data_IF_733532141334
#
_entry.id   IF_733532141334
#
_cell.length_a   1.000
_cell.length_b   1.000
_cell.length_c   1.000
_cell.angle_alpha   90.00
_cell.angle_beta   90.00
_cell.angle_gamma   90.00
#
_symmetry.space_group_name_H-M   'P 1'
#
loop_
_entity.id
_entity.type
_entity.pdbx_description
1 polymer ?
#
# COMPACT_ATOMS: atom_id res chain seq x y z
N UNK A 1 19.76 0.41 -20.97
CA UNK A 1 18.74 -0.47 -20.57
C UNK A 1 18.67 -0.88 -19.56
N UNK A 2 18.34 -0.92 -18.09
CA UNK A 2 18.47 -1.66 -17.20
C UNK A 2 17.38 -2.57 -17.29
N UNK A 3 17.63 -3.67 -18.14
CA UNK A 3 16.98 -4.99 -18.03
C UNK A 3 16.26 -5.40 -16.83
N UNK A 4 14.77 -4.87 -17.02
CA UNK A 4 13.74 -4.94 -16.40
C UNK A 4 13.54 -6.42 -15.56
N UNK A 5 14.85 -7.71 -16.60
CA UNK A 5 14.93 -8.79 -16.53
C UNK A 5 15.61 -9.43 -15.63
N UNK A 6 15.95 -8.52 -14.47
CA UNK A 6 16.58 -9.28 -13.58
C UNK A 6 15.57 -8.75 -11.91
N UNK A 7 15.00 -8.26 -12.30
CA UNK A 7 13.99 -7.95 -11.08
C UNK A 7 12.86 -9.06 -10.76
N UNK A 8 12.67 -9.28 -9.37
CA UNK A 8 11.96 -10.14 -8.61
C UNK A 8 11.19 -9.66 -7.95
N UNK A 9 9.25 -10.15 -7.49
CA UNK A 9 8.55 -8.91 -6.83
C UNK A 9 8.58 -9.72 -5.32
N UNK A 10 8.01 -9.30 -4.63
CA UNK A 10 7.13 -10.33 -3.89
C UNK A 10 5.40 -9.92 -3.42
N UNK A 11 4.57 -10.00 -4.06
CA UNK A 11 3.19 -9.24 -3.88
C UNK A 11 2.58 -9.56 -3.10
N UNK A 12 1.70 -9.08 -2.03
CA UNK A 12 1.33 -9.15 -0.87
C UNK A 12 -0.18 -8.78 -0.71
N UNK A 13 -0.98 -9.47 -0.40
CA UNK A 13 -2.54 -8.93 0.06
C UNK A 13 -3.58 -9.45 1.48
N UNK A 14 -4.25 -8.72 2.33
CA UNK A 14 -4.99 -9.26 3.08
C UNK A 14 -6.05 -10.04 2.89
N UNK A 15 -6.38 -9.85 1.41
CA UNK A 15 -7.52 -10.67 0.59
C UNK A 15 -7.24 -11.58 -0.29
N UNK A 16 -7.62 -13.24 0.25
CA UNK A 16 -7.75 -14.20 -0.80
C UNK A 16 -8.27 -14.22 -1.93
N UNK A 17 -9.13 -13.63 -2.07
CA UNK A 17 -9.28 -13.46 -3.64
C UNK A 17 -8.85 -12.39 -4.52
N UNK A 18 -8.46 -11.48 -3.69
CA UNK A 18 -7.11 -10.87 -4.71
C UNK A 18 -6.00 -11.18 -5.45
N UNK A 19 -4.73 -12.00 -4.33
CA UNK A 19 -4.61 -13.01 -4.64
C UNK A 19 -4.67 -13.99 -5.18
N UNK A 20 -5.53 -14.57 -5.23
CA UNK A 20 -5.72 -15.47 -6.47
C UNK A 20 -5.97 -15.08 -7.70
N UNK A 21 -6.69 -13.89 -7.96
CA UNK A 21 -7.13 -13.08 -8.90
C UNK A 21 -5.37 -12.47 -9.92
N UNK A 22 -4.90 -12.36 -8.99
CA UNK A 22 -3.27 -11.85 -8.86
C UNK A 22 -2.26 -13.27 -9.43
N UNK A 23 -2.67 -14.54 -8.75
CA UNK A 23 -1.90 -15.53 -9.25
C UNK A 23 -2.73 -15.86 -10.59
N UNK A 24 -3.93 -16.12 -11.26
CA UNK A 24 -4.07 -16.19 -12.78
C UNK A 24 -3.51 -15.41 -13.36
N UNK A 25 -3.60 -14.31 -13.29
CA UNK A 25 -2.84 -12.94 -14.15
C UNK A 25 -1.61 -13.31 -14.04
N UNK A 26 -0.47 -14.10 -13.04
CA UNK A 26 0.92 -14.21 -12.98
C UNK A 26 0.81 -15.32 -13.78
N UNK A 27 0.29 -16.33 -13.95
CA UNK A 27 0.18 -17.86 -14.25
C UNK A 27 -0.25 -17.93 -15.78
N UNK A 28 -0.89 -16.53 -16.32
CA UNK A 28 -1.67 -16.67 -17.66
C UNK A 28 0.01 -15.92 -18.55
N UNK A 29 0.97 -15.74 -17.83
CA UNK A 29 1.97 -14.54 -18.14
C UNK A 29 3.53 -15.39 -18.11
N UNK A 30 3.98 -16.07 -19.20
CA UNK A 30 5.19 -16.73 -18.81
C UNK A 30 6.36 -15.66 -18.40
N UNK A 31 6.37 -14.76 -19.32
CA UNK A 31 7.25 -13.61 -18.41
C UNK A 31 7.30 -13.09 -17.16
N UNK A 32 5.88 -13.13 -16.05
CA UNK A 32 5.94 -13.04 -14.76
C UNK A 32 5.81 -14.18 -13.88
N UNK A 33 5.97 -15.19 -14.59
CA UNK A 33 5.79 -16.36 -13.55
C UNK A 33 6.75 -17.09 -12.54
N UNK A 34 8.12 -16.91 -13.53
CA UNK A 34 9.24 -16.92 -12.38
C UNK A 34 9.35 -15.77 -11.44
N UNK A 35 8.85 -14.49 -11.95
CA UNK A 35 9.77 -13.07 -11.35
C UNK A 35 8.68 -12.51 -9.94
N UNK A 36 7.58 -13.01 -10.06
CA UNK A 36 6.32 -12.93 -8.69
C UNK A 36 6.42 -13.64 -8.28
N UNK A 37 5.99 -13.56 -6.61
CA UNK A 37 6.16 -14.48 -5.83
C UNK A 37 4.85 -13.75 -4.91
N UNK A 38 3.82 -14.44 -4.73
CA UNK A 38 2.28 -13.91 -4.11
C UNK A 38 2.22 -14.51 -2.69
N UNK A 39 2.26 -13.88 -1.81
CA UNK A 39 2.04 -14.08 -0.55
C UNK A 39 0.56 -13.61 0.64
N UNK A 40 -0.26 -13.98 0.64
CA UNK A 40 -1.13 -14.10 1.58
C UNK A 40 -0.65 -13.30 2.95
N UNK A 41 -1.18 -12.34 3.70
CA UNK A 41 -1.05 -11.52 4.62
C UNK A 41 -2.40 -12.29 5.69
N UNK A 42 -2.48 -12.99 6.18
CA UNK A 42 -3.35 -13.77 6.96
C UNK A 42 -3.42 -12.97 8.68
N UNK A 43 -2.75 -12.12 9.12
CA UNK A 43 -2.84 -10.85 10.01
C UNK A 43 -3.10 -9.10 9.17
N UNK A 44 -4.29 -8.89 9.42
CA UNK A 44 -4.43 -7.91 9.16
C UNK A 44 -3.98 -6.40 9.63
N UNK A 45 -3.12 -6.92 10.67
CA UNK A 45 -2.56 -6.17 11.90
C UNK A 45 -1.46 -5.74 11.42
N UNK A 46 -0.83 -6.64 10.54
CA UNK A 46 0.65 -6.93 10.37
C UNK A 46 1.19 -6.49 8.62
N UNK A 47 1.84 -6.24 8.63
CA UNK A 47 2.45 -5.60 7.08
C UNK A 47 3.43 -6.33 6.41
N UNK A 48 4.54 -6.96 7.50
CA UNK A 48 6.01 -7.25 7.22
C UNK A 48 6.16 -8.94 7.72
N UNK A 49 5.10 -8.79 8.91
CA UNK A 49 5.77 -10.14 9.83
C UNK A 49 4.76 -11.46 9.17
N UNK A 50 5.05 -12.09 9.00
CA UNK A 50 4.41 -13.34 8.28
C UNK A 50 4.85 -13.18 6.87
N UNK A 51 5.34 -12.47 5.75
CA UNK A 51 5.66 -12.19 4.46
C UNK A 51 7.20 -12.20 4.50
N UNK A 52 8.21 -11.31 5.20
CA UNK A 52 9.68 -11.27 4.75
C UNK A 52 10.02 -12.10 5.73
N UNK A 53 10.88 -13.55 5.24
CA UNK A 53 11.44 -14.50 5.28
C UNK A 53 12.76 -14.50 6.16
N UNK A 54 13.08 -14.79 6.81
CA UNK A 54 14.67 -14.56 7.82
C UNK A 54 16.14 -14.64 6.68
N UNK A 55 15.91 -14.79 5.73
CA UNK A 55 16.90 -15.23 5.10
C UNK A 55 16.92 -14.35 3.41
N UNK A 56 15.37 -13.51 3.39
CA UNK A 56 15.21 -12.74 2.00
C UNK A 56 15.89 -11.63 2.42
N UNK A 57 16.44 -10.73 1.35
CA UNK A 57 16.51 -9.17 1.10
C UNK A 57 15.91 -8.64 0.25
N UNK A 58 15.64 -7.53 0.34
CA UNK A 58 14.64 -6.34 -0.51
C UNK A 58 15.35 -5.40 -0.96
N UNK A 59 15.44 -4.69 -1.85
CA UNK A 59 15.75 -3.64 -1.92
C UNK A 59 15.15 -2.24 -1.97
N UNK A 60 13.94 -2.32 -2.08
CA UNK A 60 12.91 -1.59 -1.89
C UNK A 60 11.84 -2.56 -1.22
N UNK A 61 10.83 -1.91 -0.37
CA UNK A 61 9.22 -1.84 -0.14
C UNK A 61 8.39 -0.69 -1.10
N UNK A 62 7.17 -1.56 -1.51
CA UNK A 62 6.22 -0.03 -1.96
C UNK A 62 5.18 -0.15 -1.75
N UNK A 63 4.32 0.57 -0.89
CA UNK A 63 3.08 0.67 -0.49
C UNK A 63 2.61 1.69 -0.95
N UNK A 64 0.99 1.29 -1.56
CA UNK A 64 -0.39 2.23 -1.27
C UNK A 64 -0.85 2.04 -0.59
N UNK A 65 -0.86 2.81 0.43
CA UNK A 65 -1.84 2.46 2.21
C UNK A 65 -3.28 2.83 1.91
N UNK A 66 -4.02 1.82 2.35
CA UNK A 66 -5.46 2.36 2.79
C UNK A 66 -6.09 4.02 3.46
N UNK A 67 -6.37 4.36 2.45
CA UNK A 67 -6.39 6.23 3.01
C UNK A 67 -7.51 6.26 3.71
N UNK A 68 -8.93 5.62 3.88
CA UNK A 68 -9.51 6.08 4.68
C UNK A 68 -9.79 5.15 6.39
N UNK A 69 -10.34 5.86 7.56
CA UNK A 69 -10.65 4.99 8.64
C UNK A 69 -11.73 4.50 8.85
N UNK A 70 -12.48 4.33 7.91
CA UNK A 70 -13.47 3.74 7.84
C UNK A 70 -14.08 3.50 6.61
N UNK A 71 -15.15 2.16 6.64
CA UNK A 71 -15.97 2.07 5.27
C UNK A 71 -16.69 2.79 4.49
N UNK A 72 -17.46 4.07 5.92
CA UNK A 72 -18.46 5.07 5.30
C UNK A 72 -17.36 5.89 4.95
N UNK A 73 -16.78 6.49 5.56
CA UNK A 73 -16.08 7.16 4.98
C UNK A 73 -15.29 6.84 3.55
N UNK A 74 -14.74 5.99 2.78
CA UNK A 74 -14.21 5.35 1.98
C UNK A 74 -15.77 5.58 0.85
N UNK A 75 -16.49 5.41 1.19
CA UNK A 75 -18.15 5.50 0.28
C UNK A 75 -18.29 6.85 0.17
N UNK A 76 -18.46 7.72 1.17
CA UNK A 76 -18.40 8.67 0.84
C UNK A 76 -17.68 9.67 -0.15
N UNK A 77 -16.59 9.68 0.17
CA UNK A 77 -15.55 9.87 -0.86
C UNK A 77 -15.73 9.63 -2.27
N UNK A 78 -15.77 8.54 -2.20
CA UNK A 78 -16.19 7.87 -3.52
C UNK A 78 -17.18 8.61 -4.62
N UNK A 79 -18.67 8.85 -3.58
CA UNK A 79 -19.90 9.62 -3.84
C UNK A 79 -19.59 10.77 -4.27
N UNK A 80 -18.75 11.68 -3.60
CA UNK A 80 -18.47 12.86 -4.03
C UNK A 80 -17.50 12.86 -4.96
N UNK A 81 -16.09 12.19 -5.55
CA UNK A 81 -15.94 11.96 -6.49
C UNK A 81 -17.01 11.96 -7.61
N UNK A 82 -17.95 11.06 -7.58
CA UNK A 82 -18.96 10.85 -8.87
C UNK A 82 -19.80 11.87 -8.89
N UNK A 83 -20.07 12.55 -7.63
CA UNK A 83 -21.17 13.78 -8.00
C UNK A 83 -20.56 14.81 -8.86
N UNK A 84 -19.20 14.75 -8.28
CA UNK A 84 -18.55 15.99 -8.93
C UNK A 84 -18.47 15.77 -10.67
N UNK A 85 -18.25 14.59 -10.86
CA UNK A 85 -17.53 14.20 -12.75
C UNK A 85 -19.06 14.41 -12.94
N UNK A 86 -20.07 13.35 -12.74
CA UNK A 86 -21.47 13.35 -13.47
C UNK A 86 -22.39 14.88 -13.49
N UNK A 87 -22.16 15.58 -12.46
CA UNK A 87 -22.88 16.77 -12.41
C UNK A 87 -24.22 16.31 -11.47
N UNK A 88 -24.66 15.31 -11.30
CA UNK A 88 -25.79 14.62 -10.58
C UNK A 88 -25.49 14.04 -9.01
N UNK A 89 -26.28 14.18 -8.25
CA UNK A 89 -26.82 13.36 -6.88
C UNK A 89 -26.91 12.59 -7.23
N UNK A 90 -25.42 10.85 -6.76
CA UNK A 90 -26.23 9.80 -6.89
C UNK A 90 -26.98 9.43 -5.38
N UNK A 91 -27.28 8.63 -5.31
CA UNK A 91 -27.88 8.75 -4.10
C UNK A 91 -27.44 7.04 -3.50
N UNK A 92 -26.95 6.06 -4.54
CA UNK A 92 -26.27 5.04 -3.84
C UNK A 92 -25.92 4.21 -5.04
N UNK A 93 -24.18 3.81 -5.10
CA UNK A 93 -23.31 3.43 -6.37
C UNK A 93 -22.98 1.98 -5.77
N UNK A 94 -23.62 1.26 -6.41
CA UNK A 94 -22.46 -0.38 -6.50
C UNK A 94 -20.98 0.10 -6.57
N UNK A 95 -20.14 0.29 -5.85
CA UNK A 95 -18.83 0.72 -6.51
C UNK A 95 -18.10 -0.54 -6.32
N UNK A 96 -18.12 -0.81 -7.62
CA UNK A 96 -17.72 -1.71 -8.18
C UNK A 96 -16.39 -1.09 -8.73
N UNK A 97 -15.36 -0.36 -8.10
CA UNK A 97 -13.85 -0.22 -8.72
C UNK A 97 -13.55 -1.11 -8.29
N UNK A 98 -12.72 -1.88 -9.02
CA UNK A 98 -12.05 -3.27 -8.91
C UNK A 98 -11.25 -3.71 -7.94
N UNK A 99 -11.32 -2.84 -6.66
CA UNK A 99 -10.91 -3.00 -5.45
C UNK A 99 -11.56 -3.73 -4.37
N UNK A 100 -11.10 -4.13 -3.51
CA UNK A 100 -12.06 -5.00 -2.41
C UNK A 100 -12.04 -3.91 -1.45
N UNK A 101 -13.38 -3.71 -0.56
CA UNK A 101 -13.95 -3.15 0.23
C UNK A 101 -12.35 -2.71 1.39
N UNK A 102 -11.00 -4.10 1.48
CA UNK A 102 -10.02 -3.76 2.30
C UNK A 102 -9.22 -2.55 1.61
N UNK A 103 -8.96 -2.66 0.61
CA UNK A 103 -8.01 -1.92 -0.10
C UNK A 103 -8.06 -0.60 0.28
N UNK A 104 -9.80 0.09 0.28
CA UNK A 104 -9.34 1.66 0.73
C UNK A 104 -9.87 2.09 1.73
N UNK A 105 -10.19 0.95 2.89
CA UNK A 105 -9.95 1.84 4.34
C UNK A 105 -9.51 0.62 4.90
N UNK A 106 -8.59 0.72 6.64
CA UNK A 106 -8.47 0.68 7.80
C UNK A 106 -8.73 1.17 8.98
N UNK A 107 -8.71 0.30 10.17
CA UNK A 107 -8.77 1.08 11.67
C UNK A 107 -8.01 2.28 12.14
N UNK A 108 -8.43 3.34 12.14
CA UNK A 108 -7.81 4.36 11.90
C UNK A 108 -6.71 4.96 10.89
N UNK A 109 -7.43 4.29 9.34
CA UNK A 109 -6.68 4.86 8.42
C UNK A 109 -5.25 4.97 8.03
N UNK A 110 -5.31 5.97 7.28
CA UNK A 110 -3.18 5.84 6.46
C UNK A 110 -2.82 6.48 7.75
N UNK A 111 -2.76 7.08 8.65
CA UNK A 111 -1.74 7.06 9.84
C UNK A 111 -1.44 5.98 10.44
N UNK A 112 -2.65 5.41 10.96
CA UNK A 112 -2.26 4.57 11.85
C UNK A 112 -1.55 3.37 10.73
N UNK A 113 -1.82 3.02 9.53
CA UNK A 113 -1.23 2.08 9.20
C UNK A 113 0.37 2.08 9.14
N UNK A 114 0.57 3.48 8.60
CA UNK A 114 1.88 4.24 8.53
C UNK A 114 2.67 3.91 9.37
N UNK A 115 1.93 4.37 11.23
CA UNK A 115 2.66 4.47 11.96
C UNK A 115 3.03 2.93 12.10
N UNK A 116 2.27 2.10 12.11
CA UNK A 116 2.36 0.71 12.40
C UNK A 116 3.88 -0.17 10.95
N UNK A 117 3.34 0.38 9.83
CA UNK A 117 4.54 0.33 9.12
C UNK A 117 5.81 0.75 9.32
N UNK A 118 6.23 1.42 10.07
CA UNK A 118 7.71 2.71 10.71
C UNK A 118 7.76 1.05 11.89
N UNK A 119 6.96 1.53 12.96
CA UNK A 119 7.39 0.17 13.72
C UNK A 119 7.73 -1.29 13.49
N UNK A 120 6.83 -1.88 12.40
CA UNK A 120 7.25 -3.03 12.38
C UNK A 120 8.40 -2.87 11.12
N UNK A 121 9.10 -2.17 10.51
CA UNK A 121 10.04 -1.94 9.53
C UNK A 121 11.59 -2.44 10.41
N UNK A 122 11.46 -2.22 12.11
CA UNK A 122 12.47 -2.41 12.59
C UNK A 122 12.79 -3.55 12.82
N UNK A 123 12.11 -4.39 12.74
CA UNK A 123 12.02 -5.65 13.03
C UNK A 123 13.50 -6.28 11.64
N UNK A 124 12.95 -5.46 10.48
CA UNK A 124 13.37 -5.94 9.13
C UNK A 124 14.04 -4.92 8.45
N UNK A 125 15.10 -4.44 9.37
CA UNK A 125 16.58 -3.75 8.76
C UNK A 125 17.44 -3.72 8.21
N UNK A 126 17.63 -5.54 8.28
CA UNK A 126 18.83 -6.04 7.97
C UNK A 126 18.41 -7.10 6.32
N UNK A 127 16.70 -7.32 6.22
CA UNK A 127 16.31 -7.81 5.94
C UNK A 127 15.80 -6.57 3.94
N UNK A 128 15.58 -5.23 4.33
CA UNK A 128 15.69 -4.36 3.45
C UNK A 128 15.83 -3.03 3.53
N UNK A 129 16.62 -2.44 2.00
CA UNK A 129 17.22 -1.22 2.32
C UNK A 129 16.51 -0.05 2.18
N UNK A 130 15.09 0.11 1.54
CA UNK A 130 14.38 1.57 1.84
C UNK A 130 12.64 0.67 1.94
N UNK A 131 12.16 1.18 3.17
CA UNK A 131 10.72 0.99 3.20
C UNK A 131 9.99 2.37 2.70
N UNK A 132 8.95 2.25 1.54
CA UNK A 132 8.69 3.30 0.71
C UNK A 132 7.08 2.77 0.91
N UNK A 133 6.15 4.34 1.21
CA UNK A 133 4.53 4.49 1.29
C UNK A 133 4.33 5.51 0.36
N UNK A 134 3.22 5.61 0.07
CA UNK A 134 2.58 6.90 -0.48
C UNK A 134 1.80 7.19 0.78
N UNK A 135 1.96 8.86 0.52
CA UNK A 135 1.38 9.42 1.59
C UNK A 135 0.31 10.38 1.03
N UNK A 136 -1.01 10.36 1.32
CA UNK A 136 -2.20 10.85 0.77
C UNK A 136 -2.29 12.29 1.01
N UNK A 137 -2.09 12.63 2.40
CA UNK A 137 -2.16 14.04 2.72
C UNK A 137 -0.51 14.68 3.86
N UNK A 138 -0.50 15.60 3.42
CA UNK A 138 0.97 16.81 4.16
C UNK A 138 0.85 16.70 5.41
N UNK A 139 -0.17 17.13 6.09
CA UNK A 139 -0.74 16.99 7.47
C UNK A 139 -0.46 15.85 8.12
N UNK A 140 -0.40 14.61 7.30
CA UNK A 140 0.05 13.22 7.93
C UNK A 140 1.36 13.06 7.92
N UNK A 141 2.42 13.74 7.78
CA UNK A 141 3.77 13.90 8.39
C UNK A 141 4.02 14.31 9.38
N UNK A 142 3.50 15.04 10.09
CA UNK A 142 4.44 15.73 11.41
C UNK A 142 4.19 14.45 11.92
N UNK A 143 3.20 13.90 12.50
CA UNK A 143 3.09 12.56 13.41
C UNK A 143 4.08 11.49 12.48
N UNK A 144 4.20 11.18 11.04
CA UNK A 144 5.33 9.88 10.74
C UNK A 144 6.50 10.43 10.99
N UNK A 145 6.98 11.91 11.25
CA UNK A 145 8.52 12.45 11.84
C UNK A 145 8.85 12.03 12.78
N UNK A 146 7.77 12.29 14.15
CA UNK A 146 7.99 12.00 15.31
C UNK A 146 8.17 10.80 15.04
N UNK A 147 7.32 9.73 14.89
CA UNK A 147 7.39 8.09 14.90
C UNK A 147 8.78 8.05 14.15
N UNK A 148 9.49 8.18 13.32
CA UNK A 148 10.38 7.96 12.64
C UNK A 148 11.73 8.20 13.63
N UNK A 149 11.58 9.67 13.96
CA UNK A 149 12.76 9.83 15.50
C UNK A 149 12.50 8.82 16.53
N UNK A 150 11.60 8.50 17.04
CA UNK A 150 11.42 7.69 18.03
C UNK A 150 11.89 6.02 17.72
N UNK A 151 12.13 5.55 16.51
CA UNK A 151 12.44 4.41 16.46
C UNK A 151 13.30 4.77 15.36
N UNK A 152 14.59 5.92 15.73
CA UNK A 152 15.72 5.86 15.54
C UNK A 152 16.03 5.36 14.31
N UNK A 153 15.57 5.66 12.88
CA UNK A 153 15.82 5.78 11.35
C UNK A 153 17.04 5.96 11.08
N UNK A 154 17.82 5.11 10.24
CA UNK A 154 19.06 6.05 9.51
C UNK A 154 19.05 7.08 8.70
N UNK A 155 17.95 6.96 7.93
CA UNK A 155 17.63 8.23 6.99
C UNK A 155 16.31 8.05 6.44
N UNK A 156 15.49 9.20 6.51
CA UNK A 156 14.15 9.15 5.74
C UNK A 156 14.08 10.47 4.78
N UNK A 157 13.40 10.34 3.71
CA UNK A 157 13.14 10.87 3.00
C UNK A 157 12.11 11.27 2.30
N UNK A 158 11.49 12.57 2.40
CA UNK A 158 9.99 12.87 1.66
C UNK A 158 9.91 13.20 -0.05
N UNK A 159 9.32 12.49 -1.20
CA UNK A 159 9.53 12.63 -2.19
C UNK A 159 8.16 13.26 -3.05
N UNK A 160 8.12 14.74 -3.19
CA UNK A 160 6.67 15.28 -3.81
C UNK A 160 6.39 14.74 -4.81
N UNK A 161 5.71 14.08 -5.35
CA UNK A 161 4.98 13.69 -6.40
C UNK A 161 4.26 14.52 -7.09
N UNK A 162 3.83 15.07 -8.44
CA UNK A 162 3.37 15.50 -9.01
C UNK A 162 1.98 14.89 -10.27
N UNK A 163 1.04 15.06 -10.11
CA UNK A 163 0.17 14.26 -11.04
C UNK A 163 -0.29 15.41 -12.06
N UNK A 164 -0.37 15.87 -12.69
CA UNK A 164 -0.58 16.96 -13.46
C UNK A 164 -0.63 18.22 -12.66
N UNK A 165 -2.04 19.15 -12.46
CA UNK A 165 -2.35 20.26 -11.87
C UNK A 165 -2.11 20.24 -10.19
N UNK A 166 -2.57 18.67 -10.19
CA UNK A 166 -2.39 18.36 -8.59
C UNK A 166 -1.06 18.06 -8.02
N UNK A 167 -0.41 18.77 -7.06
CA UNK A 167 0.59 18.02 -6.09
C UNK A 167 0.35 17.45 -4.72
N UNK A 168 1.12 16.23 -4.78
CA UNK A 168 0.47 15.27 -3.90
C UNK A 168 1.95 15.32 -3.01
#
# INVERSE_FOLDING_TARGET
DVCSSDLTFVGTDIDPVSIENARKIVTCNPVLAHKIDLRLQKDSKKIFDGIIMPDEYFDVTICNPPFHSSREEAEDGTLRKLSSLKGTKINKVQLNFGGSANELWCEGGEVRFLLNMISESQKYQKNCGWFTSLVSKEKNLEKLYTKLKSVNVSEYKVIRMQQGTKSR
#
